data_IF_982727424463
#
_entry.id   IF_982727424463
#
_cell.length_a   1.000
_cell.length_b   1.000
_cell.length_c   1.000
_cell.angle_alpha   90.00
_cell.angle_beta   90.00
_cell.angle_gamma   90.00
#
_symmetry.space_group_name_H-M   'P 1'
#
loop_
_entity.id
_entity.type
_entity.pdbx_description
1 polymer ?
#
# COMPACT_ATOMS: atom_id res chain seq x y z
N UNK A 1 -19.13 15.16 -15.54
CA UNK A 1 -18.69 15.29 -14.21
C UNK A 1 -19.69 14.50 -13.36
N UNK A 2 -19.23 12.93 -13.66
CA UNK A 2 -20.08 11.61 -13.05
C UNK A 2 -20.76 11.90 -11.76
N UNK A 3 -22.20 11.95 -12.23
CA UNK A 3 -23.25 11.93 -10.90
C UNK A 3 -22.41 10.59 -9.95
N UNK A 4 -21.68 11.08 -8.64
CA UNK A 4 -21.59 10.00 -7.72
C UNK A 4 -22.54 9.44 -6.68
N UNK A 5 -23.41 8.49 -7.50
CA UNK A 5 -24.74 7.76 -6.70
C UNK A 5 -23.76 7.09 -5.19
N UNK A 6 -24.44 7.80 -4.32
CA UNK A 6 -24.16 7.50 -3.04
C UNK A 6 -25.05 5.66 -2.30
N UNK A 7 -24.67 4.71 -3.36
CA UNK A 7 -25.12 3.49 -2.77
C UNK A 7 -25.14 3.39 -1.29
N UNK A 8 -25.13 3.63 -0.10
CA UNK A 8 -24.57 3.75 1.02
C UNK A 8 -25.63 2.31 1.54
N UNK A 9 -25.72 1.18 0.83
CA UNK A 9 -26.08 0.02 1.66
C UNK A 9 -25.04 -0.22 2.57
N UNK A 10 -24.91 -0.85 4.17
CA UNK A 10 -24.23 -0.88 4.62
C UNK A 10 -23.54 -2.09 3.93
N UNK A 11 -22.45 -2.51 4.18
CA UNK A 11 -21.46 -3.57 3.36
C UNK A 11 -21.92 -4.98 3.96
N UNK A 12 -22.18 -5.83 3.74
CA UNK A 12 -22.26 -7.39 4.31
C UNK A 12 -21.63 -7.52 4.78
N UNK A 13 -21.53 -8.46 5.78
CA UNK A 13 -20.62 -9.50 6.79
C UNK A 13 -19.76 -10.10 6.28
N UNK A 14 -18.88 -9.88 6.67
CA UNK A 14 -17.86 -10.49 6.05
C UNK A 14 -16.82 -11.03 7.02
N UNK A 15 -16.75 -12.46 8.13
CA UNK A 15 -16.50 -13.03 8.99
C UNK A 15 -15.07 -13.34 8.57
N UNK A 16 -14.61 -14.20 7.51
CA UNK A 16 -13.21 -13.88 7.58
C UNK A 16 -12.70 -12.64 7.39
N UNK A 17 -12.80 -11.55 6.50
CA UNK A 17 -12.27 -10.51 6.27
C UNK A 17 -11.68 -9.97 7.55
N UNK A 18 -12.82 -9.83 8.69
CA UNK A 18 -12.67 -9.53 10.06
C UNK A 18 -11.61 -10.58 10.86
N UNK A 19 -11.92 -11.68 10.50
CA UNK A 19 -10.40 -12.27 11.21
C UNK A 19 -9.06 -12.08 10.65
N UNK A 20 -9.00 -11.74 8.99
CA UNK A 20 -7.83 -11.48 8.68
C UNK A 20 -7.35 -10.39 9.06
N UNK A 21 -7.90 -9.26 9.38
CA UNK A 21 -8.28 -7.79 9.86
C UNK A 21 -7.49 -8.16 11.40
N UNK A 22 -7.90 -8.39 11.90
CA UNK A 22 -7.34 -8.99 13.48
C UNK A 22 -5.88 -9.75 13.33
N UNK A 23 -5.82 -10.59 12.26
CA UNK A 23 -4.39 -11.37 12.44
C UNK A 23 -3.74 -10.23 11.70
N UNK A 24 -4.02 -9.90 10.77
CA UNK A 24 -2.85 -8.70 10.15
C UNK A 24 -2.38 -7.11 11.36
N UNK A 25 -3.53 -6.96 12.54
CA UNK A 25 -3.50 -6.04 13.25
C UNK A 25 -1.98 -6.41 14.53
N UNK A 26 -2.10 -7.82 14.39
CA UNK A 26 -1.09 -8.32 15.66
C UNK A 26 0.18 -8.93 15.05
N UNK A 27 0.21 -8.65 13.81
CA UNK A 27 1.76 -9.30 13.05
C UNK A 27 2.84 -7.92 13.65
N UNK A 28 3.78 -8.32 14.27
CA UNK A 28 4.78 -7.75 13.86
C UNK A 28 5.62 -7.90 12.53
N UNK A 29 5.92 -6.77 11.65
CA UNK A 29 6.74 -6.70 11.00
C UNK A 29 8.02 -5.91 11.47
N UNK A 30 8.89 -6.58 10.78
CA UNK A 30 10.79 -5.79 10.73
C UNK A 30 10.26 -4.95 9.57
N UNK A 31 11.71 -3.82 10.09
CA UNK A 31 11.79 -2.88 9.01
C UNK A 31 12.47 -3.52 7.60
N UNK A 32 12.79 -4.57 7.86
CA UNK A 32 13.51 -5.50 6.54
C UNK A 32 12.14 -5.69 5.56
N UNK A 33 11.32 -6.32 6.37
CA UNK A 33 9.71 -7.12 5.81
C UNK A 33 9.21 -5.99 5.67
N UNK A 34 9.11 -4.54 6.42
CA UNK A 34 8.25 -3.21 5.71
C UNK A 34 8.98 -2.97 4.37
N UNK A 35 10.24 -3.03 3.96
CA UNK A 35 11.19 -2.50 3.25
C UNK A 35 10.94 -3.13 1.88
N UNK A 36 10.93 -4.65 2.23
CA UNK A 36 10.39 -5.53 1.01
C UNK A 36 9.04 -5.24 0.49
N UNK A 37 8.04 -5.33 1.47
CA UNK A 37 7.09 -4.72 1.42
C UNK A 37 6.80 -3.58 -0.08
N UNK A 38 7.29 -2.80 0.60
CA UNK A 38 7.47 -1.38 0.25
C UNK A 38 8.04 -1.49 -1.42
N UNK A 39 9.19 -1.85 -1.78
CA UNK A 39 9.33 -2.28 -3.10
C UNK A 39 8.57 -3.07 -3.90
N UNK A 40 7.83 -3.93 -3.25
CA UNK A 40 6.72 -4.76 -4.28
C UNK A 40 5.70 -3.77 -4.28
N UNK A 41 5.40 -3.47 -3.71
CA UNK A 41 4.51 -2.16 -4.11
C UNK A 41 4.68 -1.18 -5.19
N UNK A 42 5.68 -0.93 -4.83
CA UNK A 42 6.09 0.51 -5.73
C UNK A 42 6.42 -0.56 -7.52
N UNK A 43 7.18 -1.60 -7.70
CA UNK A 43 7.03 -2.44 -8.65
C UNK A 43 5.70 -3.20 -9.24
N UNK A 44 4.95 -3.47 -8.59
CA UNK A 44 3.76 -4.29 -8.80
C UNK A 44 3.03 -3.27 -8.96
N UNK A 45 2.79 -1.52 -8.66
CA UNK A 45 1.69 -0.93 -9.59
C UNK A 45 2.54 -0.03 -10.45
N UNK A 46 4.14 -0.19 -10.70
CA UNK A 46 4.38 0.73 -11.48
C UNK A 46 3.72 0.40 -13.05
N UNK A 47 3.06 1.95 -13.67
CA UNK A 47 2.49 2.29 -15.02
C UNK A 47 2.82 1.31 -15.74
N UNK A 48 2.09 0.95 -16.64
CA UNK A 48 2.30 0.18 -17.98
C UNK A 48 3.41 1.19 -18.59
N UNK A 49 4.58 1.07 -19.07
CA UNK A 49 5.46 1.54 -19.96
C UNK A 49 6.44 2.81 -19.08
N UNK A 50 6.40 1.89 -18.01
CA UNK A 50 7.90 3.05 -16.70
C UNK A 50 8.76 2.42 -16.69
N UNK A 51 9.54 3.29 -16.56
CA UNK A 51 11.08 2.05 -16.08
C UNK A 51 11.25 1.67 -15.00
N UNK A 52 10.29 1.54 -14.31
CA UNK A 52 10.53 1.09 -13.24
C UNK A 52 10.91 -0.53 -12.79
N UNK A 53 11.50 -0.57 -12.54
CA UNK A 53 12.56 -2.06 -12.25
C UNK A 53 12.40 -2.42 -10.55
N UNK A 54 12.27 -4.03 -10.54
CA UNK A 54 12.41 -4.42 -9.07
C UNK A 54 13.64 -3.90 -8.75
N UNK A 55 14.52 -3.86 -8.85
CA UNK A 55 15.69 -3.42 -8.59
C UNK A 55 15.85 -2.05 -8.32
N UNK A 56 14.95 -0.92 -8.91
CA UNK A 56 15.08 0.39 -8.94
C UNK A 56 14.33 0.91 -7.92
N UNK A 57 13.09 -0.30 -7.77
CA UNK A 57 12.10 -0.08 -6.40
C UNK A 57 13.12 -0.67 -4.85
N UNK A 58 13.93 -1.15 -5.24
CA UNK A 58 14.54 -1.81 -4.00
C UNK A 58 15.57 -0.87 -3.45
N UNK A 59 15.99 -0.44 -4.73
CA UNK A 59 16.84 0.95 -3.95
C UNK A 59 16.31 2.37 -3.74
N UNK A 60 15.33 2.51 -3.84
CA UNK A 60 14.22 3.83 -3.91
C UNK A 60 13.88 3.82 -2.68
N UNK A 61 13.10 2.11 -2.04
CA UNK A 61 12.90 2.72 -0.55
C UNK A 61 13.46 2.59 1.09
N UNK A 62 14.42 2.10 0.46
CA UNK A 62 16.03 3.14 1.70
C UNK A 62 16.31 4.34 1.64
N UNK A 63 15.45 5.27 1.17
CA UNK A 63 15.53 6.19 1.23
C UNK A 63 14.62 6.94 1.37
N UNK A 64 14.19 7.71 3.17
CA UNK A 64 12.98 8.56 3.25
C UNK A 64 13.69 9.91 3.07
N UNK A 65 12.76 10.83 2.66
CA UNK A 65 12.80 11.98 2.57
C UNK A 65 11.83 12.96 3.23
N UNK A 66 11.67 13.36 4.25
CA UNK A 66 10.86 14.00 4.86
C UNK A 66 10.73 15.47 4.12
N UNK A 67 10.13 16.42 3.50
CA UNK A 67 9.88 17.55 3.30
C UNK A 67 9.00 18.01 3.99
N UNK A 68 9.18 19.55 4.16
CA UNK A 68 8.26 20.20 5.13
C UNK A 68 7.20 20.67 4.61
N UNK A 69 5.94 20.86 4.71
CA UNK A 69 5.14 21.59 3.93
C UNK A 69 5.67 22.86 3.74
N UNK A 70 5.45 23.41 2.68
CA UNK A 70 5.78 25.02 2.24
C UNK A 70 4.20 25.36 2.00
N UNK A 71 4.64 26.90 3.06
CA UNK A 71 3.30 27.37 3.54
C UNK A 71 3.02 28.37 2.37
#
# INVERSE_FOLDING_TARGET
MAERKTALKRAPERPELDTLLEQARNTIITDEQLQEQRASFVYGNAPDGSRITKESAAESVKRIRVIEPTG
#
